data_IF_084795281810
#
_entry.id   IF_084795281810
#
_cell.length_a   1.000
_cell.length_b   1.000
_cell.length_c   1.000
_cell.angle_alpha   90.00
_cell.angle_beta   90.00
_cell.angle_gamma   90.00
#
_symmetry.space_group_name_H-M   'P 1'
#
loop_
_entity.id
_entity.type
_entity.pdbx_description
1 polymer ?
#
# COMPACT_ATOMS: atom_id res chain seq x y z
N UNK A 1 -7.92 4.95 22.17
CA UNK A 1 -6.15 4.94 21.98
C UNK A 1 -5.40 6.24 21.92
N UNK A 2 -5.00 6.67 22.66
CA UNK A 2 -4.25 8.15 22.95
C UNK A 2 -2.76 7.80 21.89
N UNK A 3 -2.39 8.42 21.08
CA UNK A 3 -1.20 8.24 20.30
C UNK A 3 -0.56 8.93 21.14
N UNK A 4 0.77 7.86 21.11
CA UNK A 4 2.28 8.30 22.29
C UNK A 4 2.90 9.67 21.24
N UNK A 5 3.16 10.74 21.66
CA UNK A 5 3.43 11.84 21.38
C UNK A 5 4.88 11.94 20.26
N UNK A 6 5.32 10.84 20.82
CA UNK A 6 6.73 10.50 19.98
C UNK A 6 6.33 9.74 18.66
N UNK A 7 5.03 8.84 18.64
CA UNK A 7 4.25 8.13 17.53
C UNK A 7 3.64 8.99 16.33
N UNK A 8 3.16 10.18 17.33
CA UNK A 8 2.67 11.37 16.44
C UNK A 8 3.41 12.32 15.79
N UNK A 9 4.64 12.36 16.43
CA UNK A 9 5.88 13.44 15.36
C UNK A 9 6.57 12.44 14.32
N UNK A 10 6.84 10.95 14.49
CA UNK A 10 7.03 10.35 13.39
C UNK A 10 5.99 10.18 12.23
N UNK A 11 4.75 10.35 12.20
CA UNK A 11 3.94 10.57 11.66
C UNK A 11 3.90 11.85 10.61
N UNK A 12 3.44 13.15 11.26
CA UNK A 12 3.44 14.40 11.23
C UNK A 12 5.16 14.66 10.04
N UNK A 13 6.30 13.77 11.11
CA UNK A 13 7.69 14.29 10.31
C UNK A 13 7.44 13.45 8.71
N UNK A 14 7.54 12.24 8.78
CA UNK A 14 6.92 11.41 7.52
C UNK A 14 6.08 12.20 6.56
N UNK A 15 4.75 12.64 7.29
CA UNK A 15 4.02 13.36 6.24
C UNK A 15 4.49 14.55 5.38
N UNK A 16 5.10 15.23 6.27
CA UNK A 16 5.92 16.46 5.70
C UNK A 16 6.80 16.30 4.76
N UNK A 17 7.70 15.25 5.01
CA UNK A 17 8.96 15.12 3.99
C UNK A 17 8.13 14.33 2.57
N UNK A 18 6.85 13.84 2.78
CA UNK A 18 5.66 13.46 1.80
C UNK A 18 5.49 14.77 0.54
N UNK A 19 5.19 15.20 1.44
CA UNK A 19 4.63 16.40 0.78
C UNK A 19 6.08 17.71 0.27
N UNK A 20 6.88 17.59 0.65
CA UNK A 20 8.50 18.52 0.37
C UNK A 20 9.19 17.99 -0.58
N UNK A 21 8.87 16.34 -0.77
CA UNK A 21 9.38 15.67 -2.05
C UNK A 21 8.45 15.00 -2.76
N UNK A 22 8.15 15.32 -3.95
CA UNK A 22 7.47 14.42 -4.60
C UNK A 22 7.93 13.59 -5.33
N UNK A 23 8.07 12.84 -5.07
CA UNK A 23 8.90 11.48 -6.08
C UNK A 23 7.83 10.94 -6.66
N UNK A 24 7.98 11.26 -8.10
CA UNK A 24 7.14 10.83 -9.25
C UNK A 24 7.26 9.04 -8.69
N UNK A 25 5.66 8.93 -7.98
CA UNK A 25 5.71 7.39 -7.46
C UNK A 25 5.28 6.60 -8.48
N UNK A 26 6.72 5.27 -9.09
CA UNK A 26 6.19 4.33 -10.13
C UNK A 26 4.85 3.73 -9.78
N UNK A 27 4.39 3.57 -8.27
CA UNK A 27 2.82 3.26 -7.99
C UNK A 27 1.54 3.88 -8.09
N UNK A 28 1.91 5.42 -8.92
CA UNK A 28 0.85 6.60 -9.29
C UNK A 28 0.75 5.41 -11.14
N UNK A 29 1.78 4.80 -11.58
CA UNK A 29 1.41 4.65 -13.01
C UNK A 29 0.76 3.79 -13.19
N UNK A 30 -0.13 3.29 -14.32
CA UNK A 30 -1.07 1.94 -14.27
C UNK A 30 -0.26 0.91 -14.44
N UNK A 31 0.87 0.95 -14.79
CA UNK A 31 1.87 -0.41 -14.64
C UNK A 31 1.81 -1.69 -13.42
N UNK A 32 2.29 -1.01 -12.25
CA UNK A 32 1.96 -1.95 -10.95
C UNK A 32 0.96 -3.06 -11.05
N UNK A 33 -0.67 -2.37 -11.36
CA UNK A 33 -1.96 -2.97 -11.53
C UNK A 33 -1.67 -4.25 -12.52
N UNK A 34 -0.96 -3.60 -13.69
CA UNK A 34 -0.61 -5.02 -15.08
C UNK A 34 0.10 -5.71 -14.42
N UNK A 35 1.45 -5.49 -13.85
CA UNK A 35 2.09 -6.44 -13.02
C UNK A 35 1.20 -7.30 -12.07
N UNK A 36 1.07 -6.75 -11.20
CA UNK A 36 -0.15 -8.00 -10.30
C UNK A 36 -0.47 -8.85 -11.02
N UNK A 37 -1.61 -8.49 -11.96
CA UNK A 37 -2.54 -9.53 -12.91
C UNK A 37 -1.71 -9.99 -13.69
N UNK A 38 -0.40 -10.23 -13.87
CA UNK A 38 0.27 -10.91 -14.66
C UNK A 38 0.91 -11.71 -13.64
N UNK A 39 1.47 -11.57 -12.51
CA UNK A 39 1.68 -12.25 -11.24
C UNK A 39 0.48 -12.96 -10.85
N UNK A 40 -0.53 -12.75 -10.55
CA UNK A 40 -1.80 -13.33 -10.55
C UNK A 40 -1.92 -14.42 -11.37
N UNK A 41 -2.13 -14.35 -13.00
CA UNK A 41 -2.26 -15.23 -14.04
C UNK A 41 -1.51 -16.51 -13.96
N UNK A 42 0.07 -16.34 -13.57
CA UNK A 42 1.57 -17.02 -13.45
C UNK A 42 0.69 -17.74 -12.30
N UNK A 43 1.00 -17.31 -11.10
CA UNK A 43 0.51 -17.89 -10.07
C UNK A 43 -0.49 -18.54 -9.82
N UNK A 44 -1.70 -18.31 -10.76
CA UNK A 44 -2.90 -19.28 -10.73
C UNK A 44 -2.69 -20.81 -11.46
N UNK A 45 -1.63 -20.31 -12.80
CA UNK A 45 -1.97 -21.35 -13.68
C UNK A 45 -0.85 -22.22 -12.84
N UNK A 46 0.38 -21.58 -11.59
CA UNK A 46 1.36 -22.66 -11.36
C UNK A 46 0.81 -23.41 -10.25
N UNK A 47 -0.39 -22.52 -9.69
CA UNK A 47 -1.22 -23.32 -8.50
C UNK A 47 -2.00 -24.69 -9.00
N UNK A 48 -2.99 -24.24 -9.92
CA UNK A 48 -3.25 -25.05 -10.35
C UNK A 48 -2.82 -26.56 -10.94
N UNK A 49 -1.42 -26.32 -11.79
CA UNK A 49 -0.58 -27.14 -12.48
C UNK A 49 -0.42 -28.02 -11.00
N UNK A 50 0.40 -27.67 -9.70
CA UNK A 50 0.86 -28.67 -8.70
C UNK A 50 -0.01 -29.23 -7.93
N UNK A 51 -1.30 -28.29 -8.11
CA UNK A 51 -2.55 -29.26 -7.72
C UNK A 51 -3.30 -30.37 -7.85
N UNK A 52 -2.70 -30.47 -9.17
CA UNK A 52 -3.50 -31.94 -9.96
C UNK A 52 -2.84 -33.23 -9.20
N UNK A 53 -1.43 -33.14 -8.40
CA UNK A 53 -1.30 -34.30 -8.13
C UNK A 53 -1.43 -34.94 -6.02
N UNK A 54 -2.09 -33.43 -6.08
CA UNK A 54 -1.75 -33.51 -4.15
C UNK A 54 -3.40 -34.09 -3.87
N UNK A 55 -4.03 -34.32 -2.96
CA UNK A 55 -5.01 -35.10 -1.85
C UNK A 55 -5.13 -33.52 -1.19
N UNK A 56 -4.59 -32.92 -0.81
CA UNK A 56 -4.59 -31.90 -0.21
C UNK A 56 -4.64 -30.00 -1.20
N UNK A 57 -5.45 -30.93 -2.29
CA UNK A 57 -5.34 -29.78 -3.75
C UNK A 57 -6.23 -28.52 -3.28
N UNK A 58 -7.90 -28.65 -2.55
CA UNK A 58 -8.84 -27.84 -2.45
C UNK A 58 -7.99 -26.86 -1.31
N UNK A 59 -7.65 -27.23 -0.24
CA UNK A 59 -7.00 -26.65 1.00
C UNK A 59 -5.97 -25.44 0.39
N UNK A 60 -5.10 -26.31 -0.40
CA UNK A 60 -4.31 -25.57 -0.90
C UNK A 60 -4.13 -24.43 -1.82
N UNK A 61 -5.26 -24.24 -2.86
CA UNK A 61 -6.15 -23.57 -3.75
C UNK A 61 -6.81 -22.37 -2.86
N UNK A 62 -7.32 -22.98 -1.64
CA UNK A 62 -8.11 -21.92 -0.92
C UNK A 62 -7.45 -20.46 -0.60
N UNK A 63 -5.87 -21.06 0.10
CA UNK A 63 -5.42 -20.46 0.64
C UNK A 63 -4.74 -20.09 0.11
N UNK A 64 -3.91 -20.53 -0.91
CA UNK A 64 -3.06 -19.72 -2.11
C UNK A 64 -3.44 -18.86 -2.60
N UNK A 65 -5.39 -19.11 -3.29
CA UNK A 65 -5.95 -17.84 -3.75
C UNK A 65 -6.22 -16.86 -2.78
N UNK A 66 -6.24 -17.16 -1.62
CA UNK A 66 -6.76 -16.27 -0.71
C UNK A 66 -5.62 -15.23 -0.46
N UNK A 67 -4.60 -16.07 -0.12
CA UNK A 67 -3.26 -14.79 0.20
C UNK A 67 -2.82 -14.37 -1.26
N UNK A 68 -2.79 -15.14 -2.32
CA UNK A 68 -2.44 -13.95 -3.51
C UNK A 68 -3.81 -12.72 -3.71
N UNK A 69 -5.35 -13.13 -3.72
CA UNK A 69 -6.18 -12.49 -3.02
C UNK A 69 -6.01 -11.01 -2.71
N UNK A 70 -5.31 -11.26 -1.19
CA UNK A 70 -5.19 -10.05 -0.31
C UNK A 70 -4.09 -9.78 -0.79
N UNK A 71 -2.75 -10.04 -1.28
CA UNK A 71 -1.28 -9.28 -1.65
C UNK A 71 -1.82 -8.65 -2.98
N UNK A 72 -2.79 -9.09 -3.87
CA UNK A 72 -3.06 -8.30 -4.82
C UNK A 72 -3.78 -6.89 -4.79
N UNK A 73 -5.13 -7.21 -3.82
CA UNK A 73 -5.83 -6.20 -3.62
C UNK A 73 -4.89 -5.17 -2.70
N UNK A 74 -4.35 -5.46 -2.01
CA UNK A 74 -3.14 -4.26 -1.17
C UNK A 74 -2.39 -3.38 -1.52
N UNK A 75 -1.84 -4.33 -3.19
CA UNK A 75 -0.80 -3.65 -4.10
C UNK A 75 -1.89 -2.42 -4.59
N UNK A 76 -3.16 -2.63 -5.44
CA UNK A 76 -3.81 -1.92 -5.73
C UNK A 76 -4.40 -0.94 -5.00
N UNK A 77 -4.69 -1.39 -4.08
CA UNK A 77 -5.06 -0.03 -2.94
C UNK A 77 -3.77 0.99 -2.71
N UNK A 78 -2.57 0.14 -2.48
CA UNK A 78 -1.52 1.78 -2.28
C UNK A 78 -1.09 2.24 -3.77
N UNK A 79 -1.29 2.04 -4.93
CA UNK A 79 -1.35 1.78 -6.05
C UNK A 79 -2.24 3.08 -6.26
N UNK A 80 -3.49 2.73 -5.99
CA UNK A 80 -4.71 4.01 -5.84
C UNK A 80 -4.17 5.00 -4.70
N UNK A 81 -4.09 4.55 -3.56
CA UNK A 81 -3.55 6.20 -2.87
C UNK A 81 -2.47 6.97 -3.25
N UNK A 82 -1.60 5.92 -3.87
CA UNK A 82 -0.33 7.31 -4.48
C UNK A 82 -0.83 7.77 -5.55
N UNK A 83 -1.85 7.13 -6.25
CA UNK A 83 -2.73 8.06 -7.11
C UNK A 83 -3.61 9.48 -6.73
N UNK A 84 -4.09 8.92 -5.67
CA UNK A 84 -4.83 10.29 -5.00
C UNK A 84 -4.11 10.94 -4.16
N UNK A 85 -2.94 10.63 -4.11
CA UNK A 85 -2.27 11.50 -3.12
C UNK A 85 -1.26 13.37 -3.44
N UNK A 86 -1.54 13.23 -5.17
CA UNK A 86 -1.58 14.76 -5.09
C UNK A 86 -2.80 15.52 -5.13
N UNK A 87 -3.77 15.10 -5.05
CA UNK A 87 -5.23 15.58 -4.76
C UNK A 87 -5.55 15.75 -3.33
N UNK A 88 -5.22 15.01 -2.80
CA UNK A 88 -5.42 14.88 -1.37
C UNK A 88 -4.52 16.13 -1.18
N UNK A 89 -2.96 16.37 -1.45
CA UNK A 89 -1.74 17.14 -0.83
C UNK A 89 -2.24 18.22 -0.74
N UNK A 90 -3.25 18.56 -1.88
CA UNK A 90 -2.96 20.18 -1.85
C UNK A 90 -4.56 20.82 -0.92
N UNK A 91 -5.05 19.68 -0.26
CA UNK A 91 -6.07 19.98 0.82
C UNK A 91 -5.36 20.18 2.05
N UNK A 92 -4.50 19.72 2.46
CA UNK A 92 -3.87 19.80 3.71
C UNK A 92 -3.26 20.82 4.15
N UNK A 93 -3.17 21.30 4.83
CA UNK A 93 -3.13 22.54 5.95
C UNK A 93 -1.66 22.70 6.30
N UNK A 94 -0.23 22.42 5.54
CA UNK A 94 0.63 22.53 5.96
C UNK A 94 1.11 23.39 7.26
N UNK A 95 0.86 24.47 7.30
CA UNK A 95 1.48 25.62 8.34
C UNK A 95 0.61 24.66 9.42
N UNK A 96 -0.44 24.02 9.86
CA UNK A 96 -1.12 23.52 10.77
C UNK A 96 -0.28 22.65 11.15
N UNK A 97 0.00 21.65 10.21
CA UNK A 97 1.43 20.94 10.50
C UNK A 97 2.37 21.04 10.89
N UNK A 98 3.17 22.36 10.99
CA UNK A 98 3.99 22.52 11.20
C UNK A 98 4.09 22.57 12.72
N UNK A 99 3.21 24.13 12.87
CA UNK A 99 2.20 24.35 13.92
C UNK A 99 2.49 23.21 15.08
N UNK A 100 2.04 22.07 14.77
CA UNK A 100 1.52 20.61 15.63
C UNK A 100 2.93 20.13 16.08
N UNK A 101 4.19 20.36 14.80
CA UNK A 101 5.17 19.95 15.07
C UNK A 101 6.09 20.39 16.34
N UNK A 102 5.84 21.23 15.92
CA UNK A 102 6.62 23.22 17.02
C UNK A 102 6.23 22.21 18.00
N UNK A 103 5.09 22.41 18.33
CA UNK A 103 4.05 22.36 20.03
C UNK A 103 4.41 20.29 20.64
N UNK A 104 4.90 19.64 19.60
CA UNK A 104 5.33 18.43 19.86
C UNK A 104 6.98 18.15 20.30
N UNK A 105 7.23 19.07 19.66
CA UNK A 105 9.01 19.76 20.24
C UNK A 105 9.70 20.20 21.70
N UNK A 106 8.39 21.26 21.89
CA UNK A 106 9.10 21.87 23.08
C UNK A 106 8.17 21.00 24.03
#
# INVERSE_FOLDING_TARGET
MAMNHQDERKVLTGLLRQIERPNPSLLASNWPVFCVWLLFAGAFMYLFKTGQHSPLHPLVLALGSTCLGVLGAWIVLLSVIARQWPYLRDHIDVDSLRARLAELDD
#
